data_IF_488619808608
#
_entry.id   IF_488619808608
#
_cell.length_a   1.000
_cell.length_b   1.000
_cell.length_c   1.000
_cell.angle_alpha   90.00
_cell.angle_beta   90.00
_cell.angle_gamma   90.00
#
_symmetry.space_group_name_H-M   'P 1'
#
loop_
_entity.id
_entity.type
_entity.pdbx_description
1 polymer ?
#
# COMPACT_ATOMS: atom_id res chain seq x y z
N UNK A 1 -21.28 -8.18 -21.15
CA UNK A 1 -20.80 -8.50 -20.18
C UNK A 1 -21.23 -9.70 -19.30
N UNK A 2 -20.52 -10.82 -19.25
CA UNK A 2 -21.04 -11.94 -18.08
C UNK A 2 -19.69 -11.93 -17.45
N UNK A 3 -19.97 -12.18 -15.98
CA UNK A 3 -19.20 -12.82 -15.21
C UNK A 3 -17.79 -13.97 -15.59
N UNK A 4 -18.22 -14.81 -15.95
CA UNK A 4 -17.42 -16.05 -16.02
C UNK A 4 -16.79 -15.40 -17.69
N UNK A 5 -16.58 -14.61 -18.39
CA UNK A 5 -16.45 -14.19 -19.35
C UNK A 5 -15.04 -12.99 -18.50
N UNK A 6 -15.30 -12.54 -17.62
CA UNK A 6 -14.98 -11.57 -17.00
C UNK A 6 -13.52 -12.60 -16.63
N UNK A 7 -13.77 -13.82 -15.58
CA UNK A 7 -13.10 -14.64 -15.47
C UNK A 7 -12.00 -15.41 -16.17
N UNK A 8 -12.96 -15.26 -17.25
CA UNK A 8 -11.66 -16.56 -18.97
C UNK A 8 -10.40 -15.53 -18.62
N UNK A 9 -10.76 -14.24 -19.23
CA UNK A 9 -10.08 -13.37 -19.72
C UNK A 9 -9.04 -12.95 -18.47
N UNK A 10 -9.02 -13.00 -17.09
CA UNK A 10 -8.20 -12.54 -16.13
C UNK A 10 -7.02 -14.07 -16.17
N UNK A 11 -7.88 -15.27 -16.01
CA UNK A 11 -7.48 -16.31 -16.36
C UNK A 11 -6.55 -16.36 -17.43
N UNK A 12 -6.64 -15.71 -18.66
CA UNK A 12 -6.04 -16.15 -20.15
C UNK A 12 -4.55 -14.96 -19.55
N UNK A 13 -4.74 -13.79 -19.07
CA UNK A 13 -3.71 -13.11 -18.53
C UNK A 13 -2.59 -13.46 -17.26
N UNK A 14 -3.36 -14.23 -16.90
CA UNK A 14 -2.23 -14.67 -15.60
C UNK A 14 -1.50 -15.85 -15.95
N UNK A 15 -2.42 -16.81 -17.29
CA UNK A 15 -1.67 -18.12 -17.50
C UNK A 15 -0.91 -17.76 -19.12
N UNK A 16 -0.84 -16.20 -19.63
CA UNK A 16 -0.50 -16.20 -20.21
C UNK A 16 -0.26 -16.76 -22.27
N UNK A 17 -0.88 -17.49 -21.44
CA UNK A 17 -1.62 -18.23 -23.17
C UNK A 17 -3.31 -18.65 -23.33
N UNK A 18 -4.12 -19.03 -24.12
CA UNK A 18 -5.16 -19.05 -24.20
C UNK A 18 -5.67 -21.00 -23.66
N UNK A 19 -4.27 -21.53 -24.44
CA UNK A 19 -4.31 -22.98 -23.85
C UNK A 19 -4.43 -23.83 -22.54
N UNK A 20 -3.51 -22.32 -21.78
CA UNK A 20 -3.11 -22.35 -20.43
C UNK A 20 -4.35 -22.46 -19.67
N UNK A 21 -4.91 -21.18 -19.93
CA UNK A 21 -6.52 -20.94 -19.61
C UNK A 21 -7.94 -21.98 -20.00
N UNK A 22 -7.81 -22.01 -21.00
CA UNK A 22 -8.62 -23.26 -21.42
C UNK A 22 -8.66 -24.76 -20.63
N UNK A 23 -7.66 -25.63 -20.34
CA UNK A 23 -7.46 -26.14 -19.20
C UNK A 23 -7.91 -26.41 -17.97
N UNK A 24 -7.37 -25.00 -17.15
CA UNK A 24 -8.19 -24.28 -16.18
C UNK A 24 -9.51 -24.52 -16.07
N UNK A 25 -9.98 -23.47 -16.79
CA UNK A 25 -11.89 -23.67 -17.14
C UNK A 25 -12.12 -24.85 -17.58
N UNK A 26 -11.60 -25.78 -17.87
CA UNK A 26 -11.87 -27.31 -18.50
C UNK A 26 -13.19 -26.55 -19.65
N UNK A 27 -12.54 -25.77 -20.60
CA UNK A 27 -13.10 -25.87 -22.05
C UNK A 27 -11.95 -25.90 -23.01
N UNK A 28 -12.34 -26.22 -24.24
CA UNK A 28 -11.26 -25.72 -25.90
C UNK A 28 -11.18 -24.81 -25.65
N UNK A 29 -9.62 -24.57 -26.54
CA UNK A 29 -8.75 -23.92 -26.92
C UNK A 29 -9.85 -22.80 -27.33
N UNK A 30 -10.58 -23.02 -29.20
CA UNK A 30 -11.32 -22.31 -29.38
C UNK A 30 -12.83 -21.69 -28.70
N UNK A 31 -13.18 -22.44 -28.00
CA UNK A 31 -13.89 -21.49 -26.76
C UNK A 31 -13.59 -20.55 -26.05
N UNK A 32 -12.34 -20.36 -25.76
CA UNK A 32 -11.69 -19.32 -24.94
C UNK A 32 -11.60 -18.43 -25.92
N UNK A 33 -11.20 -18.77 -27.04
CA UNK A 33 -10.54 -17.71 -28.17
C UNK A 33 -12.38 -16.81 -28.32
N UNK A 34 -13.07 -17.42 -28.64
CA UNK A 34 -14.36 -16.86 -28.56
C UNK A 34 -14.63 -15.94 -27.23
N UNK A 35 -14.56 -16.30 -26.52
CA UNK A 35 -15.15 -16.10 -25.23
C UNK A 35 -14.05 -14.24 -25.18
N UNK A 36 -12.80 -14.52 -25.47
CA UNK A 36 -11.95 -13.21 -25.84
C UNK A 36 -12.79 -12.01 -26.71
N UNK A 37 -12.80 -12.93 -27.95
CA UNK A 37 -13.47 -11.70 -29.09
C UNK A 37 -15.10 -11.21 -28.81
N UNK A 38 -15.85 -12.18 -28.30
CA UNK A 38 -17.08 -11.32 -27.29
C UNK A 38 -16.83 -10.23 -26.86
N UNK A 39 -15.87 -10.31 -25.64
CA UNK A 39 -15.48 -9.59 -24.88
C UNK A 39 -14.81 -8.16 -25.27
N UNK A 40 -13.90 -8.41 -26.34
CA UNK A 40 -13.51 -7.38 -26.97
C UNK A 40 -14.55 -6.45 -28.03
N UNK A 41 -15.66 -7.47 -28.05
CA UNK A 41 -16.48 -6.81 -29.72
C UNK A 41 -17.79 -6.13 -28.35
N UNK A 42 -18.05 -6.35 -27.24
CA UNK A 42 -18.60 -5.84 -25.75
C UNK A 42 -18.37 -4.84 -25.59
N UNK A 43 -16.88 -4.71 -25.19
CA UNK A 43 -16.45 -3.60 -24.30
C UNK A 43 -15.95 -2.33 -25.60
N UNK A 44 -16.32 -2.80 -27.12
CA UNK A 44 -15.27 -1.91 -28.51
C UNK A 44 -13.88 -1.89 -28.31
N UNK A 45 -13.17 -2.26 -27.40
CA UNK A 45 -11.89 -2.38 -27.45
C UNK A 45 -10.94 -3.72 -27.69
N UNK A 46 -9.94 -3.20 -27.99
CA UNK A 46 -8.27 -4.55 -28.64
C UNK A 46 -7.92 -4.38 -27.64
N UNK A 47 -8.50 -6.03 -26.76
CA UNK A 47 -7.60 -6.18 -25.34
C UNK A 47 -6.23 -6.67 -25.44
N UNK A 48 -5.82 -7.64 -26.67
CA UNK A 48 -4.49 -7.91 -27.16
C UNK A 48 -4.25 -7.78 -28.10
N UNK A 49 -2.84 -7.76 -28.43
CA UNK A 49 -1.69 -7.64 -29.17
C UNK A 49 -1.87 -9.04 -30.14
N UNK A 50 -2.38 -8.83 -31.68
CA UNK A 50 -2.18 -10.78 -31.93
C UNK A 50 -1.18 -10.04 -33.12
N UNK A 51 -0.07 -9.33 -33.35
CA UNK A 51 0.79 -9.21 -34.40
C UNK A 51 1.96 -10.02 -33.73
N UNK A 52 2.45 -10.85 -32.84
CA UNK A 52 3.16 -11.04 -31.89
C UNK A 52 2.72 -12.76 -31.97
N UNK A 53 3.60 -14.15 -31.72
CA UNK A 53 2.85 -15.18 -31.68
C UNK A 53 2.57 -15.06 -29.97
N UNK A 54 3.28 -14.81 -29.58
CA UNK A 54 2.69 -14.02 -28.02
C UNK A 54 1.38 -13.62 -27.70
N UNK A 55 0.34 -13.95 -26.84
CA UNK A 55 -0.82 -12.88 -26.47
C UNK A 55 -0.22 -11.94 -25.29
N UNK A 56 0.17 -11.16 -25.74
CA UNK A 56 0.40 -9.61 -25.17
C UNK A 56 -1.03 -8.75 -25.21
N UNK A 57 -1.08 -8.53 -23.86
CA UNK A 57 -2.44 -7.14 -23.90
C UNK A 57 -1.46 -5.67 -24.26
N UNK A 58 -2.67 -5.13 -25.05
CA UNK A 58 -2.80 -3.52 -25.33
C UNK A 58 -2.65 -3.00 -24.23
N UNK A 59 -2.20 -1.57 -24.46
CA UNK A 59 -2.50 -0.82 -22.86
C UNK A 59 -3.99 -0.37 -22.84
N UNK A 60 -4.79 -0.76 -23.72
CA UNK A 60 -6.28 -0.33 -23.30
C UNK A 60 -6.58 -2.10 -22.13
N UNK A 61 -5.80 -2.90 -23.01
CA UNK A 61 -6.19 -4.46 -22.38
C UNK A 61 -5.76 -4.06 -20.72
N UNK A 62 -4.16 -3.69 -20.33
CA UNK A 62 -3.85 -3.87 -18.57
C UNK A 62 -4.87 -2.73 -18.49
N UNK A 63 -4.97 -1.84 -18.67
CA UNK A 63 -6.50 -0.79 -17.89
C UNK A 63 -7.72 -1.99 -17.62
N UNK A 64 -8.14 -2.47 -18.36
CA UNK A 64 -9.29 -3.02 -18.26
C UNK A 64 -9.01 -4.17 -17.51
N UNK A 65 -8.00 -4.94 -17.64
CA UNK A 65 -7.54 -6.19 -16.67
C UNK A 65 -7.85 -5.63 -15.46
N UNK A 66 -7.20 -4.67 -15.10
CA UNK A 66 -7.30 -3.94 -13.62
C UNK A 66 -8.56 -3.88 -13.03
N UNK A 67 -9.67 -3.24 -14.01
CA UNK A 67 -11.05 -3.02 -13.58
C UNK A 67 -11.64 -4.61 -13.54
N UNK A 68 -11.03 -5.38 -14.13
CA UNK A 68 -11.94 -6.88 -14.06
C UNK A 68 -11.28 -8.25 -13.05
N UNK A 69 -10.73 -7.43 -12.30
CA UNK A 69 -9.79 -7.78 -11.26
C UNK A 69 -10.49 -7.44 -10.08
N UNK A 70 -10.60 -6.16 -9.65
CA UNK A 70 -11.58 -5.52 -8.77
C UNK A 70 -12.75 -5.87 -8.56
N UNK A 71 -13.80 -6.10 -10.08
CA UNK A 71 -15.15 -6.74 -10.36
C UNK A 71 -15.16 -7.94 -9.52
N UNK A 72 -13.69 -8.69 -9.93
CA UNK A 72 -14.16 -10.06 -9.40
C UNK A 72 -14.17 -10.68 -8.50
N UNK A 73 -12.94 -9.71 -7.72
CA UNK A 73 -12.49 -9.43 -5.98
C UNK A 73 -13.82 -9.12 -5.30
N UNK A 74 -14.57 -8.51 -5.80
CA UNK A 74 -16.04 -7.61 -4.91
C UNK A 74 -17.38 -9.31 -5.40
N UNK A 75 -16.87 -9.68 -6.07
CA UNK A 75 -17.67 -10.46 -6.60
C UNK A 75 -17.33 -11.93 -5.28
N UNK A 76 -16.11 -12.43 -5.23
CA UNK A 76 -15.49 -13.64 -4.50
C UNK A 76 -15.89 -12.87 -3.08
N UNK A 77 -16.18 -11.48 -2.38
CA UNK A 77 -16.47 -11.44 -1.45
C UNK A 77 -17.71 -11.61 -1.08
N UNK A 78 -18.87 -11.82 -1.81
CA UNK A 78 -20.29 -12.10 -1.58
C UNK A 78 -20.54 -12.83 -0.71
N UNK A 79 -20.11 -14.39 -0.88
CA UNK A 79 -20.33 -15.21 0.07
C UNK A 79 -19.73 -15.35 1.37
N UNK A 80 -18.82 -14.65 1.52
CA UNK A 80 -18.24 -14.40 3.05
C UNK A 80 -19.35 -13.30 3.81
N UNK A 81 -19.72 -11.98 2.81
CA UNK A 81 -20.82 -11.36 3.27
C UNK A 81 -21.95 -11.92 3.21
N UNK A 82 -22.57 -12.86 2.97
CA UNK A 82 -23.63 -13.72 3.25
C UNK A 82 -24.07 -14.89 4.29
N UNK A 83 -22.72 -15.16 4.90
CA UNK A 83 -22.50 -15.86 6.11
C UNK A 83 -22.50 -14.57 7.22
N UNK A 84 -21.94 -13.66 7.26
CA UNK A 84 -21.61 -12.61 8.15
C UNK A 84 -23.13 -12.28 8.62
N UNK A 85 -23.92 -12.10 7.54
CA UNK A 85 -25.56 -11.77 7.65
C UNK A 85 -26.13 -13.16 8.26
N UNK A 86 -25.87 -13.84 8.21
CA UNK A 86 -26.36 -15.11 8.48
C UNK A 86 -25.87 -15.59 9.96
N UNK A 87 -24.83 -14.95 10.32
CA UNK A 87 -24.21 -14.63 11.36
C UNK A 87 -24.86 -13.68 12.88
N UNK A 88 -25.48 -12.82 11.74
CA UNK A 88 -25.78 -11.87 13.25
C UNK A 88 -24.99 -11.29 13.22
N UNK A 89 -23.88 -10.74 12.39
CA UNK A 89 -22.84 -9.66 12.64
C UNK A 89 -23.69 -8.25 12.40
N UNK A 90 -23.90 -7.15 13.07
CA UNK A 90 -24.67 -6.05 13.32
C UNK A 90 -23.95 -5.27 12.02
N UNK A 91 -22.71 -5.07 11.96
CA UNK A 91 -22.33 -4.20 10.92
C UNK A 91 -20.44 -4.65 10.22
N UNK A 92 -20.37 -4.69 9.23
CA UNK A 92 -19.37 -4.76 8.21
C UNK A 92 -18.05 -3.37 8.23
N UNK A 93 -17.00 -3.75 8.55
CA UNK A 93 -15.76 -1.98 8.25
C UNK A 93 -15.26 -2.72 7.11
N UNK A 94 -14.87 -2.02 5.90
CA UNK A 94 -13.85 -2.44 5.05
C UNK A 94 -12.78 -0.90 5.11
N UNK A 95 -11.81 -1.66 5.23
CA UNK A 95 -10.35 -0.29 5.58
C UNK A 95 -9.53 -1.04 4.59
N UNK A 96 -8.88 0.36 4.36
CA UNK A 96 -7.52 0.32 3.69
C UNK A 96 -6.37 0.54 3.82
N UNK A 97 -5.35 0.01 4.23
CA UNK A 97 -4.33 0.57 4.53
C UNK A 97 -2.86 0.84 3.77
N UNK A 98 -2.17 1.86 3.70
CA UNK A 98 -0.96 1.46 3.21
C UNK A 98 -0.11 1.15 3.96
N UNK A 99 0.87 0.23 3.52
CA UNK A 99 2.16 -0.76 4.08
C UNK A 99 2.68 0.17 5.10
N UNK A 100 3.21 1.26 5.40
CA UNK A 100 3.95 1.96 6.32
C UNK A 100 3.07 2.05 7.53
N UNK A 101 1.80 2.25 7.07
CA UNK A 101 0.90 3.04 8.28
C UNK A 101 0.14 1.50 8.80
N UNK A 102 0.58 0.20 8.54
CA UNK A 102 0.13 -1.03 8.77
C UNK A 102 0.41 -1.54 10.10
N UNK A 103 1.88 -1.53 10.37
CA UNK A 103 2.04 -2.02 12.30
C UNK A 103 1.81 -0.92 13.28
N UNK A 104 2.32 0.27 12.92
CA UNK A 104 1.89 1.59 13.91
C UNK A 104 1.00 1.94 13.66
N UNK A 105 0.06 1.95 13.43
CA UNK A 105 -1.31 2.42 13.46
C UNK A 105 -2.29 1.72 13.60
N UNK A 106 -2.25 1.11 11.60
CA UNK A 106 -3.76 0.00 11.77
C UNK A 106 -3.48 -0.82 12.73
N UNK A 107 -2.62 -1.72 13.18
CA UNK A 107 -2.63 -2.83 13.87
C UNK A 107 -3.73 -2.50 15.41
N UNK A 108 -2.72 -1.26 16.22
CA UNK A 108 -2.94 -1.29 17.45
C UNK A 108 -4.43 -0.41 17.43
N UNK A 109 -5.18 0.31 16.64
CA UNK A 109 -6.04 1.04 16.19
C UNK A 109 -7.24 -0.04 16.42
N UNK A 110 -6.93 -1.01 15.70
CA UNK A 110 -7.75 -1.71 15.03
C UNK A 110 -8.11 -3.10 16.42
N UNK A 111 -7.34 -3.54 17.14
CA UNK A 111 -6.76 -4.08 18.17
C UNK A 111 -7.43 -3.64 19.30
N UNK A 112 -7.69 -2.01 19.53
CA UNK A 112 -8.51 -1.15 20.86
C UNK A 112 -9.92 -1.34 20.26
N UNK A 113 -9.97 -0.85 18.55
CA UNK A 113 -11.09 -1.48 17.94
C UNK A 113 -11.97 -2.45 18.21
N UNK A 114 -11.46 -3.30 18.29
CA UNK A 114 -12.35 -4.66 18.32
C UNK A 114 -12.63 -5.45 19.24
N UNK A 115 -12.04 -5.07 20.37
CA UNK A 115 -12.12 -5.21 22.19
C UNK A 115 -13.26 -4.26 22.39
N UNK A 116 -13.40 -3.23 22.09
CA UNK A 116 -14.68 -2.19 22.16
C UNK A 116 -15.88 -2.88 21.39
N UNK A 117 -15.55 -3.40 20.24
CA UNK A 117 -16.41 -3.39 19.18
C UNK A 117 -16.61 -4.67 18.85
N UNK A 118 -16.84 -6.38 19.88
CA UNK A 118 -16.81 -7.43 19.49
C UNK A 118 -17.85 -8.22 18.02
N UNK A 119 -18.68 -6.91 17.98
CA UNK A 119 -19.75 -7.62 16.66
C UNK A 119 -19.33 -6.90 15.62
N UNK A 120 -18.67 -6.46 15.40
CA UNK A 120 -17.96 -5.27 14.08
C UNK A 120 -17.19 -6.48 13.16
N UNK A 121 -17.31 -7.20 12.38
CA UNK A 121 -16.41 -7.15 11.39
C UNK A 121 -15.49 -6.38 10.67
N UNK A 122 -14.23 -6.39 10.76
CA UNK A 122 -13.60 -5.69 10.17
C UNK A 122 -12.28 -6.46 8.84
N UNK A 123 -12.43 -5.79 7.90
CA UNK A 123 -11.43 -6.40 7.05
C UNK A 123 -10.45 -5.52 6.65
N UNK A 124 -9.42 -5.43 6.59
CA UNK A 124 -8.40 -4.80 6.40
C UNK A 124 -7.29 -5.25 4.84
N UNK A 125 -7.20 -4.33 4.27
CA UNK A 125 -6.71 -4.66 2.73
C UNK A 125 -5.41 -3.43 2.49
N UNK A 126 -4.23 -4.21 2.36
CA UNK A 126 -3.13 -3.93 2.24
C UNK A 126 -2.59 -3.26 0.74
N UNK A 127 -2.50 -2.04 0.66
CA UNK A 127 -2.84 -1.21 -0.55
C UNK A 127 -1.70 -0.54 -0.55
N UNK A 128 -0.60 -0.45 -1.98
CA UNK A 128 0.42 0.54 -1.97
C UNK A 128 -0.01 1.60 -3.11
N UNK A 129 0.57 2.46 -2.98
CA UNK A 129 0.11 4.22 -3.12
C UNK A 129 0.14 3.76 -5.04
N UNK A 130 1.36 3.38 -5.39
CA UNK A 130 1.36 3.11 -6.90
C UNK A 130 0.09 2.24 -7.11
N UNK A 131 -0.87 1.30 -6.47
CA UNK A 131 -1.89 0.75 -7.03
C UNK A 131 -3.06 1.76 -6.56
N UNK A 132 -2.84 3.30 -6.39
CA UNK A 132 -3.89 3.87 -5.75
C UNK A 132 -4.77 4.44 -6.77
N UNK A 133 -4.66 4.76 -7.94
CA UNK A 133 -5.95 4.78 -9.47
C UNK A 133 -6.93 3.50 -9.33
N UNK A 134 -6.20 2.55 -8.94
CA UNK A 134 -7.25 1.58 -8.84
C UNK A 134 -8.68 1.12 -7.55
N UNK A 135 -7.93 1.55 -6.18
CA UNK A 135 -8.51 1.21 -5.01
C UNK A 135 -9.22 2.48 -5.03
N UNK A 136 -8.43 3.87 -5.04
CA UNK A 136 -8.99 5.73 -4.93
C UNK A 136 -10.12 5.49 -5.14
N UNK A 137 -10.89 4.96 -6.58
CA UNK A 137 -12.10 4.95 -7.43
C UNK A 137 -12.93 3.84 -6.59
N UNK A 138 -12.53 2.98 -6.22
CA UNK A 138 -13.73 2.10 -5.67
C UNK A 138 -14.33 2.54 -4.44
N UNK A 139 -15.50 2.04 -4.88
CA UNK A 139 -16.56 2.55 -3.44
C UNK A 139 -16.65 1.14 -1.86
N UNK A 140 -15.07 0.66 -2.39
CA UNK A 140 -15.12 -0.89 -1.72
C UNK A 140 -14.53 -0.24 0.09
N UNK A 141 -14.20 0.60 0.35
CA UNK A 141 -13.64 0.63 1.59
C UNK A 141 -14.44 1.88 1.90
N UNK A 142 -14.91 1.58 3.80
CA UNK A 142 -15.41 2.94 4.04
C UNK A 142 -14.44 3.72 4.78
N UNK A 143 -13.45 3.34 4.82
CA UNK A 143 -12.33 4.18 5.54
C UNK A 143 -10.47 3.37 4.87
N UNK A 144 -10.09 4.49 5.02
CA UNK A 144 -8.42 4.23 4.66
C UNK A 144 -7.89 5.11 5.83
N UNK A 145 -6.16 4.74 6.05
CA UNK A 145 -5.44 5.18 6.69
C UNK A 145 -3.92 4.65 5.81
N UNK A 146 -2.97 6.46 5.55
CA UNK A 146 -1.61 6.30 4.94
C UNK A 146 -1.21 7.63 4.77
N UNK A 147 0.20 7.45 4.16
CA UNK A 147 0.96 8.63 4.13
C UNK A 147 -0.11 9.54 2.83
N UNK A 148 0.39 10.94 3.28
CA UNK A 148 -0.15 12.15 2.65
C UNK A 148 0.84 12.86 1.96
N UNK A 149 0.12 13.70 1.13
CA UNK A 149 -1.07 14.47 -0.01
C UNK A 149 -1.49 13.49 -0.63
N UNK A 150 -3.00 12.57 -0.90
CA UNK A 150 -3.45 11.85 -2.00
C UNK A 150 -4.04 13.07 -2.92
N UNK A 151 -3.71 13.05 -4.07
CA UNK A 151 -4.91 14.09 -4.46
C UNK A 151 -5.62 13.00 -6.07
N UNK A 152 -7.10 12.96 -5.32
CA UNK A 152 -7.92 12.00 -6.21
C UNK A 152 -9.25 12.80 -5.46
N UNK A 153 -9.87 13.03 -6.75
CA UNK A 153 -10.94 13.96 -6.44
C UNK A 153 -12.29 12.90 -5.61
N UNK A 154 -12.39 12.21 -5.48
CA UNK A 154 -13.45 11.10 -4.79
C UNK A 154 -12.50 10.68 -3.16
N UNK A 155 -11.82 11.14 -3.00
CA UNK A 155 -11.24 10.72 -1.41
C UNK A 155 -10.98 12.45 -0.28
N UNK A 156 -11.51 12.49 0.82
CA UNK A 156 -11.52 13.25 1.27
C UNK A 156 -10.22 12.98 2.69
N UNK A 157 -8.73 13.78 2.19
CA UNK A 157 -7.96 13.09 3.78
C UNK A 157 -8.28 13.57 4.95
N UNK A 158 -7.92 13.36 5.68
CA UNK A 158 -7.91 14.45 6.99
C UNK A 158 -6.61 14.25 7.69
N UNK A 159 -5.68 14.89 7.85
CA UNK A 159 -3.99 14.60 8.59
C UNK A 159 -4.43 14.81 9.13
N UNK A 160 -2.91 14.17 10.31
CA UNK A 160 -3.30 13.56 11.79
C UNK A 160 -1.80 14.20 12.55
N UNK A 161 -0.61 14.10 11.74
CA UNK A 161 0.24 14.50 11.81
C UNK A 161 1.16 13.82 10.49
N UNK A 162 2.58 15.12 11.30
CA UNK A 162 3.75 14.96 10.62
C UNK A 162 4.74 13.75 11.30
N UNK A 163 5.86 13.10 10.65
CA UNK A 163 6.40 12.33 11.32
C UNK A 163 7.76 12.50 10.56
N UNK A 164 8.77 13.13 11.42
CA UNK A 164 10.20 13.03 10.56
C UNK A 164 10.92 12.37 10.40
N UNK A 165 11.50 12.19 8.91
CA UNK A 165 12.61 11.38 9.21
C UNK A 165 13.77 11.38 9.22
N UNK A 166 14.58 10.02 9.97
CA UNK A 166 15.36 9.87 10.76
C UNK A 166 17.02 8.74 9.55
N UNK A 167 17.58 8.69 9.63
CA UNK A 167 18.52 7.19 8.78
C UNK A 167 18.78 6.70 10.19
N UNK A 168 17.67 5.29 9.83
CA UNK A 168 18.00 3.65 10.23
C UNK A 168 19.73 3.65 9.97
N UNK A 169 20.64 2.75 10.93
CA UNK A 169 21.19 2.31 10.55
C UNK A 169 21.80 1.03 11.68
N UNK A 170 22.30 -0.19 10.80
CA UNK A 170 22.51 -1.13 12.00
C UNK A 170 23.37 -0.84 13.12
N UNK A 171 22.99 -1.45 14.75
CA UNK A 171 23.25 -1.20 15.38
C UNK A 171 24.85 -1.29 15.96
N UNK A 172 25.52 -0.62 16.24
CA UNK A 172 26.89 -0.12 16.37
C UNK A 172 27.62 0.98 15.37
N UNK A 173 26.89 0.99 14.14
CA UNK A 173 27.19 1.55 12.51
C UNK A 173 27.96 2.69 12.95
N UNK A 174 28.95 3.25 12.50
CA UNK A 174 30.08 4.19 12.39
C UNK A 174 29.02 6.05 12.58
N UNK A 175 28.48 5.82 11.89
CA UNK A 175 27.37 6.92 11.37
C UNK A 175 26.31 7.20 13.17
N UNK A 176 26.19 6.28 14.20
CA UNK A 176 25.89 6.36 15.28
C UNK A 176 26.79 7.15 16.41
N UNK A 177 28.16 7.02 16.14
CA UNK A 177 29.20 7.62 16.68
C UNK A 177 29.40 9.51 16.59
N UNK A 178 28.37 9.61 15.52
CA UNK A 178 29.64 10.93 15.06
C UNK A 178 28.28 11.96 16.29
N UNK A 179 27.30 11.69 16.99
CA UNK A 179 26.52 12.43 17.87
C UNK A 179 26.12 13.73 17.48
N UNK A 180 25.46 13.77 16.72
CA UNK A 180 24.41 15.05 16.19
C UNK A 180 24.06 14.83 14.26
N UNK A 181 23.11 15.49 14.37
CA UNK A 181 22.29 15.02 12.93
C UNK A 181 23.29 15.05 11.71
N UNK A 182 22.76 14.22 11.17
CA UNK A 182 23.45 13.72 9.47
C UNK A 182 23.05 14.24 8.18
N UNK A 183 24.05 15.02 7.82
CA UNK A 183 23.86 15.82 6.57
C UNK A 183 24.00 14.48 5.25
N UNK A 184 23.27 14.95 4.18
CA UNK A 184 23.27 13.95 3.02
C UNK A 184 24.74 13.17 2.60
N UNK A 185 25.32 14.45 2.98
CA UNK A 185 27.46 14.16 2.84
C UNK A 185 27.82 12.48 3.50
N UNK A 186 26.88 12.71 4.78
CA UNK A 186 27.50 11.72 5.74
C UNK A 186 27.17 10.50 5.31
N UNK A 187 25.84 10.63 4.23
CA UNK A 187 25.36 9.40 3.97
C UNK A 187 25.53 8.76 2.74
N UNK A 188 25.94 9.80 1.67
CA UNK A 188 26.25 9.66 0.70
C UNK A 188 27.22 8.34 0.06
N UNK A 189 27.86 7.85 0.52
CA UNK A 189 28.75 6.56 0.36
C UNK A 189 28.11 5.40 0.86
N UNK A 190 27.55 5.76 1.54
CA UNK A 190 26.54 4.32 2.63
C UNK A 190 26.06 3.59 1.18
N UNK A 191 25.97 2.18 1.36
CA UNK A 191 25.29 1.39 1.00
C UNK A 191 23.53 1.53 0.96
N UNK A 192 22.53 2.26 0.17
CA UNK A 192 21.63 2.72 0.57
C UNK A 192 20.22 1.82 0.46
N UNK A 193 19.45 1.53 1.57
CA UNK A 193 18.41 0.43 1.05
C UNK A 193 16.83 1.11 0.63
N UNK A 194 16.78 1.12 -0.48
CA UNK A 194 15.64 2.28 -0.67
C UNK A 194 13.89 1.90 -0.84
N UNK A 195 13.19 2.55 -1.10
CA UNK A 195 11.69 2.10 -1.86
C UNK A 195 11.49 2.07 -3.36
N UNK A 196 11.01 1.66 -3.74
CA UNK A 196 11.05 1.76 -4.84
C UNK A 196 9.98 3.63 -5.67
N UNK A 197 10.53 3.78 -6.37
CA UNK A 197 10.95 4.89 -7.15
C UNK A 197 9.59 5.78 -7.25
N UNK A 198 8.25 4.80 -7.03
CA UNK A 198 7.16 5.48 -7.20
C UNK A 198 6.42 6.07 -5.45
N UNK A 199 7.48 5.84 -4.78
CA UNK A 199 6.87 6.13 -3.42
C UNK A 199 7.22 7.43 -2.92
N UNK A 200 6.46 8.28 -2.26
CA UNK A 200 6.83 9.29 -1.74
C UNK A 200 7.95 9.88 -0.83
N UNK A 201 8.38 8.70 0.00
CA UNK A 201 9.49 8.83 0.82
C UNK A 201 10.85 8.92 -0.51
N UNK A 202 11.03 7.59 -1.18
CA UNK A 202 11.33 7.58 -2.12
C UNK A 202 12.17 9.36 -3.15
N UNK A 203 10.76 9.24 -3.74
CA UNK A 203 11.13 10.98 -4.07
C UNK A 203 11.34 12.23 -2.64
N UNK A 204 11.44 11.55 -1.85
CA UNK A 204 11.48 13.15 -0.81
C UNK A 204 13.07 12.67 -0.36
N UNK A 205 13.49 11.55 -0.30
CA UNK A 205 14.83 11.01 -0.34
C UNK A 205 15.77 11.82 -0.92
N UNK A 206 14.94 11.14 -2.52
CA UNK A 206 16.18 11.45 -3.73
C UNK A 206 16.40 13.64 -3.74
N UNK A 207 15.19 14.13 -3.43
CA UNK A 207 15.24 15.48 -2.97
C UNK A 207 16.02 15.94 -2.22
N UNK A 208 15.90 15.31 -1.31
CA UNK A 208 17.11 15.65 0.47
C UNK A 208 18.54 15.83 0.27
N UNK A 209 18.65 14.53 -0.95
CA UNK A 209 20.51 14.66 -1.41
C UNK A 209 21.26 15.56 -2.15
N UNK A 210 19.65 15.69 -3.10
CA UNK A 210 20.24 16.73 -4.26
C UNK A 210 20.04 18.27 -3.86
N UNK A 211 19.36 18.63 -2.79
CA UNK A 211 19.39 19.75 -1.96
C UNK A 211 21.31 20.13 -1.33
N UNK A 212 21.73 19.15 -1.26
CA UNK A 212 23.20 18.89 -0.75
C UNK A 212 24.45 18.72 -1.97
N UNK A 213 24.11 18.69 -3.08
CA UNK A 213 24.32 18.54 -4.57
C UNK A 213 25.03 16.87 -4.34
N UNK A 214 24.33 15.94 -3.12
CA UNK A 214 24.79 14.75 -3.15
C UNK A 214 24.34 14.10 -4.01
N UNK A 215 24.57 12.94 -4.68
CA UNK A 215 23.95 11.11 -5.20
C UNK A 215 23.57 10.43 -4.25
N UNK A 216 22.40 9.91 -4.46
CA UNK A 216 21.95 8.53 -3.67
C UNK A 216 22.48 7.31 -4.12
N UNK A 217 23.46 6.80 -3.36
CA UNK A 217 24.08 5.54 -4.17
C UNK A 217 23.36 4.55 -3.50
N UNK A 218 22.10 4.01 -4.21
CA UNK A 218 21.22 2.90 -3.76
C UNK A 218 21.55 1.62 -4.57
N UNK A 219 21.74 0.59 -3.12
CA UNK A 219 22.35 -0.68 -3.31
C UNK A 219 21.12 -1.72 -3.78
N UNK A 220 20.19 -1.64 -2.61
CA UNK A 220 19.09 -2.42 -2.77
C UNK A 220 17.62 -2.10 -3.08
N UNK A 221 16.54 -2.63 -3.43
CA UNK A 221 15.56 -1.99 -3.51
C UNK A 221 14.62 -3.20 -3.05
N UNK A 222 13.27 -2.20 -2.25
CA UNK A 222 12.19 -3.10 -1.94
C UNK A 222 11.08 -2.58 -1.58
N UNK A 223 9.72 -2.78 -1.92
CA UNK A 223 8.23 -2.28 -2.08
C UNK A 223 7.71 -2.41 -0.31
N UNK A 224 8.22 -3.29 0.46
CA UNK A 224 8.51 -3.65 1.62
C UNK A 224 8.47 -2.75 2.55
N UNK A 225 8.10 -2.02 3.85
CA UNK A 225 8.74 -1.47 4.62
C UNK A 225 9.43 -2.16 5.92
N UNK A 226 8.52 -2.92 6.10
CA UNK A 226 9.18 -4.49 7.20
C UNK A 226 10.85 -4.87 6.84
N UNK A 227 10.45 -5.10 5.32
CA UNK A 227 11.77 -5.93 4.68
C UNK A 227 12.79 -5.03 4.52
N UNK A 228 12.72 -3.26 4.41
CA UNK A 228 13.58 -2.99 4.78
C UNK A 228 14.40 -2.23 5.68
N UNK A 229 13.23 -2.50 7.07
CA UNK A 229 13.73 -2.15 8.07
C UNK A 229 14.70 -3.55 8.65
N UNK A 230 14.15 -4.83 8.32
CA UNK A 230 14.94 -5.76 8.81
C UNK A 230 16.01 -6.21 8.19
N UNK A 231 15.93 -5.56 6.68
CA UNK A 231 17.48 -5.58 5.95
C UNK A 231 19.08 -4.46 6.26
N UNK A 232 18.29 -3.42 6.95
CA UNK A 232 19.28 -2.53 7.68
C UNK A 232 19.34 -3.12 8.80
N UNK A 233 18.65 -4.03 10.07
CA UNK A 233 18.94 -4.34 11.16
C UNK A 233 19.56 -5.68 10.65
N UNK A 234 19.93 -6.38 9.62
CA UNK A 234 20.81 -7.63 9.42
C UNK A 234 22.08 -6.61 8.90
N UNK A 235 22.77 -5.74 8.74
CA UNK A 235 23.78 -4.59 8.13
C UNK A 235 23.70 -4.83 7.26
N UNK A 236 22.60 -5.50 6.17
CA UNK A 236 22.73 -4.77 4.45
C UNK A 236 23.03 -3.83 4.21
N UNK A 237 23.06 -2.26 5.05
CA UNK A 237 23.11 -0.97 4.81
C UNK A 237 22.65 -0.29 6.18
N UNK A 238 22.23 0.90 4.88
CA UNK A 238 21.20 1.97 5.38
C UNK A 238 20.28 2.75 5.59
N UNK A 239 18.98 3.60 5.75
CA UNK A 239 17.79 3.89 4.89
C UNK A 239 17.11 5.08 5.84
N UNK A 240 16.63 5.92 5.23
CA UNK A 240 15.75 6.75 5.54
C UNK A 240 14.30 6.56 5.81
N UNK A 241 13.92 6.48 6.74
CA UNK A 241 13.07 6.26 7.69
C UNK A 241 11.99 7.16 8.60
N UNK A 242 10.27 6.81 8.65
CA UNK A 242 10.02 7.40 9.97
C UNK A 242 9.41 6.44 10.84
N UNK A 243 9.93 6.40 12.23
CA UNK A 243 9.56 5.46 12.82
C UNK A 243 7.95 4.77 13.13
N UNK A 244 6.82 5.58 12.37
CA UNK A 244 5.86 4.34 12.33
C UNK A 244 5.94 3.54 11.36
N UNK A 245 6.73 3.37 10.55
CA UNK A 245 6.67 2.11 9.41
C UNK A 245 7.91 1.42 9.94
N UNK A 246 8.35 1.72 11.16
CA UNK A 246 9.41 0.60 11.86
C UNK A 246 8.89 -0.06 13.03
N UNK A 247 7.24 0.02 13.33
CA UNK A 247 6.52 -0.49 14.11
C UNK A 247 6.58 -2.04 14.16
N UNK A 248 7.22 -3.18 15.11
CA UNK A 248 7.30 -4.03 15.39
C UNK A 248 8.77 -4.81 15.23
N UNK A 249 9.87 -3.76 14.60
CA UNK A 249 10.86 -4.51 14.94
C UNK A 249 12.09 -4.36 16.21
N UNK A 250 12.43 -4.74 15.74
CA UNK A 250 12.89 -4.79 17.53
C UNK A 250 14.52 -3.41 17.40
N UNK A 251 13.98 -2.75 18.38
CA UNK A 251 14.81 -1.41 18.66
C UNK A 251 16.31 -1.69 19.20
N UNK A 252 16.44 -2.91 19.60
CA UNK A 252 17.95 -3.42 20.13
C UNK A 252 19.08 -3.32 18.75
N UNK A 253 18.57 -4.26 17.43
CA UNK A 253 18.78 -4.55 15.87
C UNK A 253 19.46 -2.79 15.63
N UNK A 254 18.51 -1.49 15.69
CA UNK A 254 18.94 -0.71 14.40
C UNK A 254 19.07 0.34 15.81
N UNK A 255 20.16 1.93 15.18
CA UNK A 255 19.67 2.84 15.35
C UNK A 255 19.05 3.81 14.85
N UNK A 256 18.35 4.91 15.28
CA UNK A 256 17.58 5.87 14.55
C UNK A 256 18.62 7.17 15.48
N UNK A 257 18.96 7.74 13.58
CA UNK A 257 19.78 9.00 14.02
C UNK A 257 19.23 10.02 13.06
N UNK A 258 18.75 11.09 13.86
CA UNK A 258 18.22 12.40 13.30
C UNK A 258 19.49 12.92 12.19
N UNK A 259 18.38 13.57 10.81
CA UNK A 259 18.84 13.99 10.06
C UNK A 259 19.13 15.40 9.95
N UNK A 260 19.90 16.19 9.33
CA UNK A 260 19.49 18.04 9.50
C UNK A 260 18.37 18.11 8.04
N UNK A 261 17.83 19.21 8.09
CA UNK A 261 16.14 19.60 8.13
C UNK A 261 15.64 18.18 7.56
N UNK A 262 14.87 17.34 8.38
CA UNK A 262 14.26 16.33 7.79
C UNK A 262 12.98 16.93 7.03
N UNK A 263 13.09 15.68 6.14
CA UNK A 263 11.54 15.79 5.46
C UNK A 263 10.81 15.38 6.31
N UNK A 264 9.40 15.99 6.27
CA UNK A 264 8.21 14.63 7.19
C UNK A 264 7.44 14.02 6.31
N UNK A 265 6.68 12.77 6.88
CA UNK A 265 6.15 12.32 6.18
C UNK A 265 4.60 12.55 7.02
N UNK A 266 3.98 13.20 6.40
CA UNK A 266 2.24 13.42 6.97
C UNK A 266 1.73 11.58 6.63
N UNK A 267 0.60 11.66 7.55
CA UNK A 267 -0.22 10.47 8.14
C UNK A 267 -1.58 11.15 8.22
N UNK A 268 -2.59 10.49 7.34
CA UNK A 268 -4.20 10.61 7.81
C UNK A 268 -5.00 9.84 7.36
N UNK A 269 -6.15 10.02 7.75
CA UNK A 269 -7.36 9.14 7.11
C UNK A 269 -7.80 9.61 6.18
N UNK A 270 -8.25 8.53 5.21
CA UNK A 270 -8.62 8.64 3.65
C UNK A 270 -10.53 8.15 4.09
N UNK A 271 -11.56 9.38 3.06
CA UNK A 271 -12.43 8.70 3.55
C UNK A 271 -13.16 8.68 1.55
N UNK A 272 -13.87 7.40 1.48
CA UNK A 272 -14.64 7.36 0.04
C UNK A 272 -15.77 8.03 0.06
N UNK A 273 -16.42 8.66 1.14
CA UNK A 273 -17.78 8.94 0.75
C UNK A 273 -17.81 10.27 1.44
N UNK A 274 -19.16 11.54 1.52
CA UNK A 274 -18.86 12.89 2.01
C UNK A 274 -19.41 12.17 3.60
N UNK A 275 -18.92 13.28 4.89
CA UNK A 275 -18.98 13.11 6.36
C UNK A 275 -20.63 12.49 6.29
N UNK A 276 -21.52 13.18 5.42
CA UNK A 276 -22.98 12.71 5.95
C UNK A 276 -23.53 11.39 5.85
N UNK A 277 -22.32 10.62 4.56
CA UNK A 277 -22.76 8.78 4.65
C UNK A 277 -21.36 8.11 5.38
N UNK A 278 -20.72 8.17 5.90
CA UNK A 278 -19.93 7.73 7.02
C UNK A 278 -20.63 7.33 8.22
N UNK A 279 -19.97 5.52 8.34
CA UNK A 279 -20.44 4.75 8.57
C UNK A 279 -19.98 5.34 10.08
N UNK A 280 -20.93 5.49 11.57
CA UNK A 280 -20.50 5.50 13.07
C UNK A 280 -19.33 4.71 13.00
N UNK A 281 -19.61 3.50 12.71
CA UNK A 281 -18.29 2.82 13.29
C UNK A 281 -16.61 3.05 12.61
N UNK A 282 -17.10 3.22 11.60
CA UNK A 282 -15.87 4.06 10.50
C UNK A 282 -15.15 5.67 11.23
N UNK A 283 -15.80 6.02 11.74
CA UNK A 283 -15.87 7.66 12.98
C UNK A 283 -14.94 7.37 13.56
N UNK A 284 -15.48 6.31 14.56
CA UNK A 284 -15.04 5.80 16.09
C UNK A 284 -13.33 4.95 15.47
N UNK A 285 -13.61 4.75 14.47
CA UNK A 285 -12.22 3.97 13.86
C UNK A 285 -11.01 5.26 13.69
N UNK A 286 -11.87 5.93 12.95
CA UNK A 286 -10.57 7.16 12.29
C UNK A 286 -10.11 7.83 13.77
N UNK A 287 -10.99 7.90 14.44
CA UNK A 287 -10.61 8.63 16.12
C UNK A 287 -9.59 8.19 16.54
N UNK A 288 -9.46 6.83 16.38
CA UNK A 288 -8.29 5.34 16.94
C UNK A 288 -6.89 6.01 16.38
N UNK A 289 -6.97 5.80 14.83
CA UNK A 289 -6.57 6.04 13.84
C UNK A 289 -5.41 7.64 14.11
N UNK A 290 -6.17 8.25 14.44
CA UNK A 290 -5.80 9.74 14.83
C UNK A 290 -4.66 9.34 16.30
N UNK A 291 -5.32 9.02 17.55
CA UNK A 291 -4.89 8.77 18.24
C UNK A 291 -3.43 7.98 18.40
N UNK A 292 -3.56 6.62 17.77
CA UNK A 292 -2.39 6.46 17.14
C UNK A 292 -1.04 6.64 16.59
N UNK A 293 -1.51 7.45 15.78
CA UNK A 293 -0.62 8.73 14.74
C UNK A 293 0.18 9.56 15.73
N UNK A 294 -0.66 10.32 16.53
CA UNK A 294 -0.46 11.40 17.61
C UNK A 294 0.89 10.61 18.62
N UNK A 295 0.42 9.39 18.91
CA UNK A 295 1.56 8.58 19.96
C UNK A 295 2.59 8.65 19.27
N UNK A 296 3.06 8.37 18.50
CA UNK A 296 4.13 8.52 17.49
C UNK A 296 5.14 9.69 17.67
N UNK A 297 4.39 10.70 17.04
CA UNK A 297 4.78 12.67 17.43
C UNK A 297 5.14 12.46 18.66
N UNK A 298 4.50 11.90 19.61
CA UNK A 298 5.31 12.62 21.33
C UNK A 298 6.37 11.17 21.51
N UNK A 299 6.56 9.97 21.14
CA UNK A 299 8.01 9.36 21.12
C UNK A 299 9.13 9.58 20.52
N UNK A 300 8.89 10.35 19.03
CA UNK A 300 9.98 11.14 18.45
C UNK A 300 10.51 12.26 18.96
N UNK A 301 9.68 12.97 19.91
CA UNK A 301 9.95 14.09 20.22
C UNK A 301 10.93 13.99 21.88
N UNK A 302 10.69 12.39 22.37
CA UNK A 302 11.49 12.35 23.21
C UNK A 302 12.84 11.80 23.57
N UNK A 303 12.89 11.19 21.79
CA UNK A 303 14.69 10.64 21.70
C UNK A 303 15.20 11.67 20.57
N UNK A 304 14.71 12.49 20.09
CA UNK A 304 15.32 13.76 19.37
C UNK A 304 16.10 14.81 20.33
#
# INVERSE_FOLDING_TARGET
>A
MKTRTLKAFSLVVSQGSLLSAARVLGLSEPAVSRLMRELEADCGLQLFDRSNRQLVLTDEGVKFHREVQRVLEGIEQLPALASDIKQGQEEFLSVVAMPRAASGIVAPAVAEFTRANPRVHVKIDIRSRSEGEVWFGSALYDIGVGSLPIFHPKIISIEHARIPVMCMVPTGHRLSRLNRALSPADIAYESMITQGRATLNREQMEAWFRSADCQLCHTIEVDSPELLGSLVAEGAGVSLVDSISLAGLASERYTLIPIENPYLIAYGTLWFCPPEKRKHKATLLSELFEKHTLKWLREDYEHA
#
